data_IF_116177887191
#
_entry.id   IF_116177887191
#
_cell.length_a   1.000
_cell.length_b   1.000
_cell.length_c   1.000
_cell.angle_alpha   90.00
_cell.angle_beta   90.00
_cell.angle_gamma   90.00
#
_symmetry.space_group_name_H-M   'P 1'
#
loop_
_entity.id
_entity.type
_entity.pdbx_description
1 polymer ?
#
# COMPACT_ATOMS: atom_id res chain seq x y z
N UNK A 1 -18.80 -15.96 13.94
CA UNK A 1 -18.86 -16.84 12.72
C UNK A 1 -18.23 -16.75 11.78
N UNK A 2 -17.78 -18.04 10.72
CA UNK A 2 -17.30 -17.54 9.96
C UNK A 2 -18.39 -17.21 8.47
N UNK A 3 -18.30 -16.57 7.88
CA UNK A 3 -19.27 -16.45 6.38
C UNK A 3 -18.78 -17.11 5.06
N UNK A 4 -19.98 -17.66 4.03
CA UNK A 4 -18.98 -18.10 3.10
C UNK A 4 -18.62 -16.90 2.02
N UNK A 5 -18.39 -15.70 2.19
CA UNK A 5 -18.35 -14.47 1.34
C UNK A 5 -16.58 -13.99 2.24
N UNK A 6 -16.27 -14.52 3.71
CA UNK A 6 -15.61 -14.63 3.80
C UNK A 6 -14.35 -15.07 3.12
N UNK A 7 -12.68 -14.18 3.35
CA UNK A 7 -11.72 -14.27 2.60
C UNK A 7 -10.25 -14.22 2.87
N UNK A 8 -9.04 -14.20 2.73
CA UNK A 8 -8.26 -14.06 3.18
C UNK A 8 -6.91 -13.51 2.19
N UNK A 9 -5.92 -12.36 2.55
CA UNK A 9 -5.07 -12.34 1.67
C UNK A 9 -4.10 -13.42 1.13
N UNK A 10 -3.82 -13.39 0.13
CA UNK A 10 -2.65 -14.18 -0.67
C UNK A 10 -1.31 -14.24 -0.84
N UNK A 11 -1.67 -13.18 -1.59
CA UNK A 11 -0.16 -12.25 -2.27
C UNK A 11 -0.20 -10.76 -2.55
N UNK A 12 0.62 -10.41 -2.81
CA UNK A 12 0.81 -9.07 -3.52
C UNK A 12 1.61 -9.11 -4.35
N UNK A 13 1.33 -7.61 -5.86
CA UNK A 13 2.56 -7.87 -6.46
C UNK A 13 2.26 -6.05 -6.51
N UNK A 14 3.74 -5.16 -6.39
CA UNK A 14 3.82 -4.08 -6.00
C UNK A 14 4.80 -3.61 -7.25
N UNK A 15 3.98 -2.23 -8.11
CA UNK A 15 4.46 -1.55 -8.92
C UNK A 15 4.76 -0.22 -8.70
N UNK A 16 5.60 0.39 -8.89
CA UNK A 16 6.37 1.73 -8.77
C UNK A 16 5.93 2.36 -10.40
N UNK A 17 4.81 3.19 -10.21
CA UNK A 17 4.64 3.93 -11.91
C UNK A 17 4.66 5.50 -11.35
N UNK A 18 5.91 5.48 -12.43
CA UNK A 18 6.22 7.37 -12.51
C UNK A 18 5.02 8.02 -13.25
N UNK A 19 4.50 9.17 -12.32
CA UNK A 19 3.78 9.94 -13.54
C UNK A 19 3.94 11.29 -13.24
N UNK A 20 4.06 12.21 -14.34
CA UNK A 20 4.23 13.41 -14.31
C UNK A 20 3.16 13.92 -14.58
N UNK A 21 3.26 15.39 -13.53
CA UNK A 21 2.27 16.33 -13.65
C UNK A 21 2.06 17.40 -15.04
N UNK A 22 1.03 17.31 -15.07
CA UNK A 22 0.78 18.22 -16.46
C UNK A 22 1.01 19.60 -16.17
N UNK A 23 1.57 19.95 -15.17
CA UNK A 23 1.83 21.11 -14.70
C UNK A 23 2.28 21.15 -13.44
N UNK A 24 3.47 22.05 -12.67
CA UNK A 24 4.03 22.23 -11.18
C UNK A 24 3.03 22.42 -10.78
N UNK A 25 3.08 21.53 -9.34
CA UNK A 25 1.90 21.88 -8.58
C UNK A 25 2.96 21.63 -7.06
N UNK A 26 2.69 23.09 -6.52
CA UNK A 26 3.35 24.08 -5.50
C UNK A 26 3.42 23.13 -4.16
N UNK A 27 3.75 22.57 -3.39
CA UNK A 27 3.60 21.97 -1.72
C UNK A 27 4.83 22.78 -1.00
N UNK A 28 4.46 23.66 -0.24
CA UNK A 28 5.14 24.85 1.11
C UNK A 28 5.84 25.23 -0.22
N UNK A 29 7.29 24.91 0.20
CA UNK A 29 8.74 25.21 -0.56
C UNK A 29 8.68 24.60 -1.95
N UNK A 30 8.73 23.24 -1.86
CA UNK A 30 8.56 21.86 -2.61
C UNK A 30 7.58 22.41 -3.68
N UNK A 31 8.38 22.15 -5.65
CA UNK A 31 7.63 21.94 -6.39
C UNK A 31 8.20 20.18 -7.07
N UNK A 32 6.62 19.75 -7.09
CA UNK A 32 6.60 18.83 -8.04
C UNK A 32 6.39 18.57 -9.47
N UNK A 33 6.77 18.10 -10.05
CA UNK A 33 6.51 17.55 -11.31
C UNK A 33 6.44 16.34 -11.79
N UNK A 34 6.82 15.26 -10.76
CA UNK A 34 6.15 14.07 -11.27
C UNK A 34 6.41 13.39 -10.06
N UNK A 35 5.46 12.06 -9.98
CA UNK A 35 4.77 11.51 -8.77
C UNK A 35 4.74 10.22 -8.97
N UNK A 36 5.30 9.33 -7.79
CA UNK A 36 5.57 7.80 -7.97
C UNK A 36 4.47 7.31 -7.68
N UNK A 37 3.15 6.47 -8.13
CA UNK A 37 2.02 6.23 -7.86
C UNK A 37 2.62 4.43 -7.53
N UNK A 38 2.53 4.15 -6.23
CA UNK A 38 2.50 2.62 -5.92
C UNK A 38 0.84 1.97 -5.94
N UNK A 39 0.85 1.25 -6.69
CA UNK A 39 -0.23 0.11 -7.33
C UNK A 39 0.30 -0.92 -6.78
N UNK A 40 -0.71 -1.75 -6.37
CA UNK A 40 -1.12 -2.98 -5.73
C UNK A 40 -1.92 -3.91 -6.13
N UNK A 41 -1.82 -5.14 -6.97
CA UNK A 41 -2.52 -6.02 -7.34
C UNK A 41 -2.48 -7.46 -6.21
N UNK A 42 -3.63 -7.07 -5.14
CA UNK A 42 -3.64 -8.49 -4.08
C UNK A 42 -4.33 -9.15 -4.93
N UNK A 43 -4.35 -10.60 -4.35
CA UNK A 43 -4.98 -11.84 -4.61
C UNK A 43 -5.32 -12.09 -3.18
N UNK A 44 -6.98 -12.69 -2.90
CA UNK A 44 -7.22 -13.04 -1.98
C UNK A 44 -7.68 -14.93 -2.44
N UNK A 45 -7.88 -15.06 -1.32
CA UNK A 45 -8.70 -16.54 -1.54
C UNK A 45 -9.78 -16.82 -0.47
N UNK A 46 -11.25 -17.38 -1.02
CA UNK A 46 -12.26 -17.23 -0.41
C UNK A 46 -12.88 -19.09 -0.13
N UNK A 47 -13.56 -19.30 0.28
CA UNK A 47 -14.14 -20.85 0.49
C UNK A 47 -14.01 -21.57 -0.94
N UNK A 48 -13.46 -22.90 -0.34
CA UNK A 48 -12.96 -24.22 -1.01
C UNK A 48 -12.29 -23.60 -2.30
N UNK A 49 -11.04 -22.87 -1.99
CA UNK A 49 -9.68 -22.10 -3.00
C UNK A 49 -10.12 -21.33 -4.08
N UNK A 50 -11.16 -21.19 -4.10
CA UNK A 50 -11.30 -19.87 -4.97
C UNK A 50 -10.83 -18.56 -5.29
N UNK A 51 -10.07 -18.29 -5.90
CA UNK A 51 -9.51 -16.87 -5.85
C UNK A 51 -10.05 -15.59 -6.58
N UNK A 52 -9.44 -14.76 -6.16
CA UNK A 52 -10.33 -13.50 -6.67
C UNK A 52 -9.07 -12.33 -6.56
N UNK A 53 -8.77 -11.20 -7.22
CA UNK A 53 -7.36 -10.27 -7.41
C UNK A 53 -8.48 -8.80 -7.61
N UNK A 54 -7.48 -7.90 -7.29
CA UNK A 54 -8.49 -6.75 -6.52
C UNK A 54 -7.11 -5.49 -6.76
N UNK A 55 -7.14 -4.19 -7.52
CA UNK A 55 -6.05 -3.65 -7.66
C UNK A 55 -6.77 -2.31 -6.46
N UNK A 56 -5.33 -1.61 -5.99
CA UNK A 56 -5.31 -0.51 -5.31
C UNK A 56 -3.94 0.69 -5.67
N UNK A 57 -4.33 1.70 -5.75
CA UNK A 57 -2.99 2.85 -5.82
C UNK A 57 -3.55 4.20 -4.83
N UNK A 58 -1.91 4.34 -4.26
CA UNK A 58 -1.78 5.59 -4.21
C UNK A 58 -0.70 6.42 -4.26
N UNK A 59 -0.72 7.35 -4.85
CA UNK A 59 0.56 8.90 -4.69
C UNK A 59 1.43 8.56 -3.61
N UNK A 60 2.55 8.46 -4.00
CA UNK A 60 3.61 9.16 -2.60
C UNK A 60 4.05 10.13 -2.39
N UNK A 61 3.20 10.42 -2.13
CA UNK A 61 3.14 12.17 -1.75
C UNK A 61 4.28 12.68 -0.98
N UNK A 62 5.45 12.20 -0.72
CA UNK A 62 6.45 12.60 0.18
C UNK A 62 6.84 13.72 0.57
N UNK A 63 6.32 14.96 -0.32
CA UNK A 63 6.57 16.28 0.45
C UNK A 63 5.31 16.51 1.54
N UNK A 64 4.49 16.21 1.76
CA UNK A 64 3.43 15.93 2.52
C UNK A 64 3.55 15.00 3.66
N UNK A 65 3.40 13.46 3.31
CA UNK A 65 3.22 12.34 4.06
C UNK A 65 4.45 12.11 5.31
N UNK A 66 6.15 12.89 4.89
CA UNK A 66 6.89 12.56 5.48
C UNK A 66 7.96 14.08 5.77
N UNK A 67 7.46 15.04 6.43
CA UNK A 67 8.39 15.85 6.47
C UNK A 67 9.45 15.48 7.52
N UNK A 68 10.34 16.37 6.85
CA UNK A 68 12.12 16.02 7.30
C UNK A 68 12.88 16.66 6.65
N UNK A 69 14.12 17.07 7.57
CA UNK A 69 15.32 17.82 6.69
C UNK A 69 16.18 16.68 6.03
N UNK A 70 16.03 15.47 5.58
CA UNK A 70 16.37 14.78 4.41
C UNK A 70 16.16 14.82 3.46
N UNK A 71 16.55 14.37 2.04
CA UNK A 71 16.52 14.62 0.99
C UNK A 71 15.41 14.11 0.40
N UNK A 72 14.66 14.78 -0.64
CA UNK A 72 13.75 14.19 -1.30
C UNK A 72 14.37 12.89 -1.68
N UNK A 73 15.17 12.48 -1.74
CA UNK A 73 15.61 11.24 -3.16
C UNK A 73 15.67 9.98 -1.22
N UNK A 74 15.97 10.33 -0.71
CA UNK A 74 16.13 9.57 1.24
C UNK A 74 14.97 9.29 1.48
N UNK A 75 13.78 10.09 1.24
CA UNK A 75 12.42 9.72 1.93
C UNK A 75 12.06 9.25 1.26
N UNK A 76 12.02 9.90 -0.61
CA UNK A 76 11.18 8.84 -1.37
C UNK A 76 11.64 7.26 -1.99
N UNK A 77 12.89 6.69 -1.28
CA UNK A 77 13.43 5.44 -1.46
C UNK A 77 13.06 4.46 0.40
N UNK A 78 13.02 5.62 1.19
CA UNK A 78 12.26 4.74 2.48
C UNK A 78 10.94 4.84 2.32
N UNK A 79 10.38 5.50 1.54
CA UNK A 79 8.45 5.17 1.53
C UNK A 79 8.69 3.85 0.48
N UNK A 80 9.28 3.59 -0.63
CA UNK A 80 9.05 2.87 -1.27
C UNK A 80 9.43 1.30 -0.48
N UNK A 81 10.67 1.55 0.01
CA UNK A 81 10.82 0.16 0.80
C UNK A 81 9.80 0.14 2.01
N UNK A 82 9.25 0.80 2.72
CA UNK A 82 8.27 0.52 3.20
C UNK A 82 6.84 0.09 2.71
N UNK A 83 6.51 0.32 1.67
CA UNK A 83 5.77 -0.07 0.35
C UNK A 83 6.28 -1.87 0.02
N UNK A 84 7.22 -1.89 0.33
CA UNK A 84 7.50 -3.54 -0.33
C UNK A 84 7.41 -4.39 1.33
N UNK A 85 7.88 -3.94 2.41
CA UNK A 85 7.77 -4.20 3.74
C UNK A 85 5.77 -4.12 3.79
N UNK A 86 4.97 -3.70 3.38
CA UNK A 86 4.38 -3.70 3.95
C UNK A 86 3.41 -4.73 2.87
N UNK A 87 3.54 -5.01 1.46
CA UNK A 87 3.11 -6.24 0.64
C UNK A 87 3.67 -7.65 1.31
N UNK A 88 5.12 -7.57 2.02
CA UNK A 88 5.02 -8.88 2.22
C UNK A 88 4.43 -9.17 3.94
N UNK A 89 4.17 -8.03 4.79
CA UNK A 89 3.67 -8.31 5.44
C UNK A 89 1.56 -8.75 5.42
N UNK A 90 1.61 -7.86 4.40
CA UNK A 90 0.54 -8.82 3.60
C UNK A 90 0.32 -10.26 3.18
N UNK A 91 1.45 -10.22 2.51
CA UNK A 91 1.50 -11.72 2.39
C UNK A 91 1.31 -12.93 3.09
N UNK A 92 2.09 -12.47 4.47
CA UNK A 92 2.22 -13.20 5.49
C UNK A 92 0.57 -13.12 6.38
N UNK A 93 -0.02 -12.52 5.56
CA UNK A 93 -1.25 -12.62 6.83
C UNK A 93 -2.54 -13.50 6.25
N UNK A 94 -2.78 -14.37 7.56
CA UNK A 94 -3.34 -15.74 6.67
C UNK A 94 -4.98 -15.80 7.61
N UNK A 95 -5.14 -14.31 8.37
CA UNK A 95 -6.88 -14.35 9.09
C UNK A 95 -7.70 -14.58 7.81
N UNK A 96 -8.83 -15.12 8.12
CA UNK A 96 -9.98 -15.08 7.35
C UNK A 96 -10.75 -14.42 7.90
N UNK A 97 -12.02 -13.36 6.78
CA UNK A 97 -12.70 -12.85 7.82
C UNK A 97 -13.28 -11.50 6.11
N UNK A 98 -14.17 -10.56 6.97
CA UNK A 98 -14.37 -9.83 6.39
C UNK A 98 -13.24 -8.55 6.19
N UNK A 99 -13.16 -8.27 4.83
CA UNK A 99 -12.13 -7.45 4.04
C UNK A 99 -11.72 -5.91 4.97
N UNK A 100 -12.85 -5.47 5.45
CA UNK A 100 -12.97 -4.10 6.04
C UNK A 100 -12.33 -4.78 7.85
N UNK A 101 -12.98 -5.97 8.02
CA UNK A 101 -12.10 -6.06 9.80
C UNK A 101 -10.59 -6.86 9.42
N UNK A 102 -10.23 -7.20 8.44
CA UNK A 102 -9.15 -7.74 8.30
C UNK A 102 -8.47 -6.48 8.12
N UNK A 103 -8.59 -5.71 7.16
CA UNK A 103 -7.91 -4.18 7.03
C UNK A 103 -7.98 -3.23 8.35
N UNK A 104 -8.99 -3.38 9.43
CA UNK A 104 -9.01 -2.60 10.20
C UNK A 104 -7.71 -3.23 11.16
N UNK A 105 -7.52 -4.93 11.08
CA UNK A 105 -6.87 -5.28 12.29
C UNK A 105 -5.51 -5.04 11.98
N UNK A 106 -5.10 -5.40 10.54
CA UNK A 106 -3.68 -4.85 10.03
C UNK A 106 -3.28 -3.89 10.58
N UNK A 107 -4.51 -2.34 10.43
CA UNK A 107 -3.84 -1.02 11.13
C UNK A 107 -3.42 -0.79 11.87
N UNK A 108 -4.54 -1.33 13.00
CA UNK A 108 -4.48 -1.63 14.46
C UNK A 108 -3.70 -2.32 14.95
N UNK A 109 -3.37 -3.11 14.57
CA UNK A 109 -2.79 -4.13 15.55
C UNK A 109 -1.27 -4.20 14.78
N UNK A 110 -1.39 -4.87 13.51
CA UNK A 110 0.19 -5.43 12.79
C UNK A 110 1.03 -4.07 12.56
N UNK A 111 0.70 -3.27 11.20
CA UNK A 111 1.44 -1.91 11.33
C UNK A 111 2.03 -1.08 12.24
N UNK A 112 1.30 -1.07 13.75
CA UNK A 112 2.04 0.12 14.54
C UNK A 112 3.46 -0.91 15.05
N UNK A 113 4.07 -2.14 14.90
CA UNK A 113 4.67 -2.96 15.00
C UNK A 113 6.09 -3.05 13.96
N UNK A 114 5.58 -2.26 13.23
CA UNK A 114 6.30 -2.42 12.02
C UNK A 114 7.42 -0.91 11.84
#
# INVERSE_FOLDING_TARGET
>A
MSKPTDVRPKDTTLYFLPVETRVPLKFGSETLTEITCARVCMRIEGAKGKTAEGWGETPLSVQWVWPSSLSYAERHEALKDFCVRLCGEWDAESTSGHPVEIGHTFISKRLPNL
#
